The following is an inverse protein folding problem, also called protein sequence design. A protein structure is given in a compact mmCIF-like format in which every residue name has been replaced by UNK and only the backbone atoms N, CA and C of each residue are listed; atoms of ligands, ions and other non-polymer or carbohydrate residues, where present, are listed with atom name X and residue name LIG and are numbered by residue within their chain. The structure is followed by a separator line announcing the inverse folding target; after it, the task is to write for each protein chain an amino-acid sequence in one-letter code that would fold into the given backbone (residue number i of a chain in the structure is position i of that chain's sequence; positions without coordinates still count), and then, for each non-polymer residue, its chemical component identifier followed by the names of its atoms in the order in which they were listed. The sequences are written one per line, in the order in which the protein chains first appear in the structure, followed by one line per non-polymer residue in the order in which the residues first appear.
data_IF_549397536105
#
_entry.id   IF_549397536105
#
_cell.length_a   1.000
_cell.length_b   1.000
_cell.length_c   1.000
_cell.angle_alpha   90.00
_cell.angle_beta   90.00
_cell.angle_gamma   90.00
#
_symmetry.space_group_name_H-M   'P 1'
#
loop_
_entity.id
_entity.type
_entity.pdbx_description
1 polymer ?
#
# COMPACT_ATOMS: atom_id res chain seq x y z
N UNK A 1 -18.57 -37.97 13.68
CA UNK A 1 -17.70 -37.05 14.28
C UNK A 1 -16.66 -37.23 13.17
N UNK A 2 -16.63 -37.32 12.11
CA UNK A 2 -15.17 -37.03 10.83
C UNK A 2 -15.76 -35.77 10.31
N UNK A 3 -17.15 -35.69 9.62
CA UNK A 3 -17.24 -34.50 9.08
C UNK A 3 -17.46 -33.07 10.01
N UNK A 4 -17.38 -33.10 10.93
CA UNK A 4 -16.89 -31.84 12.01
C UNK A 4 -16.15 -31.76 12.05
N UNK A 5 -14.47 -32.15 11.78
CA UNK A 5 -12.99 -32.10 11.66
C UNK A 5 -12.70 -31.07 10.09
N UNK A 6 -13.66 -31.78 9.33
CA UNK A 6 -13.28 -31.05 8.02
C UNK A 6 -13.95 -29.84 7.90
N UNK A 7 -14.99 -29.45 8.61
CA UNK A 7 -16.09 -27.82 8.58
C UNK A 7 -14.72 -27.41 9.18
N UNK A 8 -14.15 -27.43 10.64
CA UNK A 8 -13.65 -26.93 11.19
C UNK A 8 -12.01 -26.42 10.56
N UNK A 9 -11.61 -27.30 9.41
CA UNK A 9 -10.31 -27.05 8.78
C UNK A 9 -10.98 -26.41 7.47
N UNK A 10 -11.83 -26.07 7.43
CA UNK A 10 -12.08 -25.30 5.70
C UNK A 10 -12.69 -24.05 6.44
N UNK A 11 -13.39 -23.79 7.79
CA UNK A 11 -13.37 -22.64 8.39
C UNK A 11 -12.15 -21.77 8.48
N UNK A 12 -10.75 -22.66 9.19
CA UNK A 12 -9.43 -22.25 9.58
C UNK A 12 -8.48 -21.78 8.43
N UNK A 13 -8.76 -22.72 6.89
CA UNK A 13 -8.26 -22.34 5.65
C UNK A 13 -8.69 -20.60 5.06
N UNK A 14 -10.22 -20.96 5.45
CA UNK A 14 -10.23 -19.56 5.33
C UNK A 14 -10.21 -18.04 5.85
N UNK A 15 -10.16 -18.52 7.04
CA UNK A 15 -10.01 -17.34 7.92
C UNK A 15 -8.04 -17.05 7.77
N UNK A 16 -7.24 -17.73 7.21
CA UNK A 16 -5.83 -17.72 7.15
C UNK A 16 -5.77 -17.46 5.49
N UNK A 17 -6.87 -17.37 5.19
CA UNK A 17 -6.39 -16.59 3.71
C UNK A 17 -7.32 -15.48 3.63
N UNK A 18 -7.78 -14.65 4.73
CA UNK A 18 -8.04 -13.27 4.88
C UNK A 18 -7.15 -12.21 5.12
N UNK A 19 -6.17 -12.73 5.92
CA UNK A 19 -5.45 -12.28 6.44
C UNK A 19 -3.73 -11.43 5.81
N UNK A 20 -4.14 -11.71 4.51
CA UNK A 20 -3.06 -11.65 3.21
C UNK A 20 -2.79 -10.18 2.76
N UNK A 21 -4.25 -9.34 2.47
CA UNK A 21 -4.66 -8.24 2.34
C UNK A 21 -3.09 -7.05 3.06
N UNK A 22 -1.69 -7.31 2.67
CA UNK A 22 -0.56 -6.61 2.73
C UNK A 22 -1.14 -5.04 1.73
N UNK A 23 -1.57 -4.13 2.29
CA UNK A 23 -1.54 -3.15 1.49
C UNK A 23 -0.31 -2.12 1.13
N UNK A 24 0.38 -2.60 0.09
CA UNK A 24 2.02 -2.26 -0.10
C UNK A 24 1.77 -0.31 -0.17
N UNK A 25 2.23 0.46 0.47
CA UNK A 25 2.30 1.73 0.27
C UNK A 25 3.58 1.97 0.00
N UNK A 26 3.14 3.58 -1.00
CA UNK A 26 4.37 4.33 -1.01
C UNK A 26 5.37 4.96 -0.38
N UNK A 27 4.30 5.15 0.93
CA UNK A 27 4.93 6.65 1.57
C UNK A 27 6.43 7.00 1.74
N UNK A 28 7.29 5.58 2.15
CA UNK A 28 8.52 6.03 2.32
C UNK A 28 9.29 6.30 1.49
N UNK A 29 8.60 5.63 0.07
CA UNK A 29 9.81 5.79 -1.78
C UNK A 29 9.39 7.56 -1.66
N UNK A 30 7.73 7.76 -1.55
CA UNK A 30 7.90 9.20 -1.57
C UNK A 30 9.09 10.32 -0.81
N UNK A 31 8.61 9.54 0.42
CA UNK A 31 9.68 10.75 1.55
C UNK A 31 11.42 10.43 0.66
N UNK A 32 11.80 9.74 0.28
CA UNK A 32 13.03 9.38 -0.21
C UNK A 32 13.33 10.18 -1.27
N UNK A 33 12.13 10.72 -2.51
CA UNK A 33 11.79 10.97 -3.13
C UNK A 33 11.26 12.51 -3.49
N UNK A 34 11.14 13.40 -2.62
CA UNK A 34 10.14 14.36 -2.40
C UNK A 34 10.41 15.39 -3.69
N UNK A 35 11.91 15.43 -4.08
CA UNK A 35 12.11 16.27 -5.39
C UNK A 35 11.84 16.37 -6.64
N UNK A 36 11.27 14.90 -6.32
CA UNK A 36 10.88 14.37 -8.01
C UNK A 36 9.36 14.30 -7.26
N UNK A 37 8.82 13.61 -6.40
CA UNK A 37 7.49 12.92 -6.14
C UNK A 37 6.53 14.33 -5.83
N UNK A 38 7.27 15.59 -5.62
CA UNK A 38 6.58 16.35 -4.70
C UNK A 38 6.72 16.23 -3.23
N UNK A 39 6.37 17.71 -2.25
CA UNK A 39 6.55 17.47 -0.94
C UNK A 39 5.63 16.86 -0.60
N UNK A 40 5.80 15.42 0.20
CA UNK A 40 4.56 14.79 0.82
C UNK A 40 3.54 16.21 2.29
N UNK A 41 4.53 16.75 2.77
CA UNK A 41 3.95 17.58 3.53
C UNK A 41 3.70 18.74 3.12
N UNK A 42 2.96 19.56 1.58
CA UNK A 42 2.42 20.54 1.01
C UNK A 42 1.29 21.09 1.30
N UNK A 43 0.82 19.76 1.71
CA UNK A 43 -1.06 20.05 2.29
C UNK A 43 -1.05 19.58 3.34
N UNK A 44 -1.61 20.85 4.49
CA UNK A 44 -1.91 20.65 5.53
C UNK A 44 -2.77 19.77 6.43
N UNK A 45 -3.83 19.76 5.09
CA UNK A 45 -5.23 19.05 5.09
C UNK A 45 -4.76 17.16 5.70
N UNK A 46 -4.30 16.92 4.11
CA UNK A 46 -3.96 15.88 3.86
C UNK A 46 -2.54 14.84 3.91
N UNK A 47 -2.44 14.13 5.09
CA UNK A 47 -1.09 13.52 5.41
C UNK A 47 -0.39 12.43 5.40
N UNK A 48 0.53 11.57 4.38
CA UNK A 48 0.76 10.73 3.96
C UNK A 48 0.24 9.44 5.53
N UNK A 49 0.14 8.61 4.73
CA UNK A 49 -0.14 7.30 5.49
C UNK A 49 1.16 6.61 5.84
N UNK A 50 1.78 5.76 6.63
CA UNK A 50 2.64 4.64 6.92
C UNK A 50 2.31 3.51 7.06
N UNK A 51 1.73 2.73 6.14
CA UNK A 51 1.26 1.14 6.65
C UNK A 51 -0.42 1.11 7.19
N UNK A 52 -0.62 2.29 7.20
CA UNK A 52 -1.85 2.31 7.90
C UNK A 52 -3.21 2.76 7.01
N UNK A 53 -2.76 2.38 5.56
CA UNK A 53 -4.15 2.29 4.39
C UNK A 53 -4.83 1.53 4.59
N UNK A 54 -5.96 1.73 4.62
CA UNK A 54 -7.27 1.10 5.36
C UNK A 54 -8.10 0.70 3.68
N UNK A 55 -7.59 1.50 2.81
CA UNK A 55 -8.30 2.05 1.84
C UNK A 55 -7.65 0.90 0.32
N UNK A 56 -7.67 0.50 -0.79
CA UNK A 56 -6.93 0.07 -1.54
C UNK A 56 -6.41 1.37 -2.83
N UNK A 57 -5.39 1.57 -2.81
CA UNK A 57 -4.74 2.79 -3.31
C UNK A 57 -4.39 1.65 -4.96
N UNK A 58 -3.57 2.45 -5.97
CA UNK A 58 -2.85 1.44 -6.89
C UNK A 58 -1.66 1.67 -6.58
N UNK A 59 -1.06 0.55 -5.98
CA UNK A 59 0.66 1.08 -5.96
C UNK A 59 1.44 1.19 -6.69
N UNK A 60 1.29 1.60 -7.97
CA UNK A 60 2.24 1.72 -9.13
C UNK A 60 1.57 3.63 -9.35
N UNK A 61 0.87 3.88 -9.16
CA UNK A 61 0.59 5.42 -9.63
C UNK A 61 0.25 6.21 -8.43
N UNK A 62 -0.46 5.65 -7.19
CA UNK A 62 -1.42 6.37 -5.96
C UNK A 62 -0.22 6.06 -4.89
N UNK A 63 -0.85 7.20 -3.70
CA UNK A 63 -0.30 7.10 -2.66
C UNK A 63 -1.53 6.96 -1.36
N UNK A 64 -1.70 6.75 -0.36
CA UNK A 64 -2.57 6.76 0.75
C UNK A 64 -2.23 7.98 1.56
N UNK A 65 -3.32 8.68 1.89
CA UNK A 65 -3.33 10.25 2.31
C UNK A 65 -4.69 9.58 3.44
N UNK A 66 -4.34 10.56 4.68
CA UNK A 66 -5.49 11.23 5.98
C UNK A 66 -5.66 12.31 6.61
N UNK A 67 -7.04 12.72 6.41
CA UNK A 67 -6.99 13.80 6.86
C UNK A 67 -7.19 13.92 8.89
N UNK A 68 -7.92 14.95 9.73
CA UNK A 68 -8.20 15.15 10.82
C UNK A 68 -9.13 14.01 11.24
N UNK A 69 -10.28 14.35 9.85
CA UNK A 69 -11.26 13.16 10.50
C UNK A 69 -11.27 12.00 10.43
N UNK A 70 -9.83 11.59 10.29
CA UNK A 70 -10.04 9.79 9.94
C UNK A 70 -10.16 9.70 8.51
N UNK A 71 -10.20 10.50 8.00
CA UNK A 71 -10.68 9.87 6.52
C UNK A 71 -9.48 9.76 5.50
N UNK A 72 -9.55 8.84 4.76
CA UNK A 72 -8.58 8.49 3.84
C UNK A 72 -8.79 8.69 2.11
N UNK A 73 -8.08 8.62 1.57
CA UNK A 73 -8.20 8.75 0.45
C UNK A 73 -6.70 8.47 -0.40
N UNK A 74 -7.09 7.79 -2.08
CA UNK A 74 -5.45 7.95 -3.03
C UNK A 74 -5.09 9.28 -3.58
N UNK A 75 -3.94 9.90 -3.51
CA UNK A 75 -3.79 10.53 -3.90
C UNK A 75 -2.65 10.18 -5.62
N UNK A 76 -3.05 10.72 -6.62
CA UNK A 76 -2.06 10.46 -7.67
C UNK A 76 -0.66 11.08 -7.45
N UNK A 77 0.03 10.21 -7.77
CA UNK A 77 1.36 10.31 -7.89
C UNK A 77 2.13 11.12 -9.14
N UNK A 78 3.11 12.07 -9.55
CA UNK A 78 3.54 12.38 -10.67
C UNK A 78 4.12 11.76 -11.50
N UNK A 79 3.89 12.07 -12.76
CA UNK A 79 4.16 10.76 -13.34
C UNK A 79 5.70 10.48 -13.53
N UNK A 80 6.61 11.33 -13.19
CA UNK A 80 8.01 11.21 -13.36
C UNK A 80 8.23 10.40 -12.15
N UNK A 81 7.52 10.57 -11.24
CA UNK A 81 7.81 9.32 -9.67
C UNK A 81 7.06 8.37 -10.05
N UNK A 82 6.35 7.97 -10.74
CA UNK A 82 5.68 6.72 -10.93
C UNK A 82 6.79 5.80 -11.96
N UNK A 83 7.67 6.42 -13.32
CA UNK A 83 8.20 6.12 -13.59
C UNK A 83 9.40 5.86 -13.22
N UNK A 84 10.24 6.35 -11.54
CA UNK A 84 11.02 6.31 -11.06
C UNK A 84 11.07 4.94 -9.43
N UNK A 85 9.44 4.90 -9.79
CA UNK A 85 9.06 3.94 -8.36
C UNK A 85 8.86 2.29 -9.43
N UNK A 86 8.36 2.33 -10.62
CA UNK A 86 8.26 1.56 -12.01
C UNK A 86 10.01 0.80 -11.59
N UNK A 87 11.28 1.66 -12.12
CA UNK A 87 12.57 1.35 -12.25
C UNK A 87 13.10 1.14 -10.56
N UNK A 88 12.43 1.30 -9.40
CA UNK A 88 12.80 0.66 -7.96
C UNK A 88 12.20 -0.66 -8.26
N UNK A 89 10.85 -0.72 -8.56
CA UNK A 89 10.18 -2.09 -8.43
C UNK A 89 10.89 -3.39 -9.10
N UNK A 90 10.94 -2.97 -10.65
CA UNK A 90 12.00 -3.40 -11.28
C UNK A 90 12.94 -4.04 -10.91
N UNK A 91 13.94 -3.19 -10.33
CA UNK A 91 15.24 -3.49 -9.34
C UNK A 91 14.99 -4.65 -8.63
N UNK A 92 14.19 -4.53 -7.91
CA UNK A 92 13.72 -5.24 -6.59
C UNK A 92 13.73 -6.92 -7.17
N UNK A 93 12.86 -6.59 -8.35
CA UNK A 93 12.59 -8.39 -8.67
C UNK A 93 13.74 -8.71 -9.26
N UNK A 94 14.66 -8.17 -9.91
CA UNK A 94 15.81 -8.88 -10.25
C UNK A 94 17.28 -8.90 -9.40
N UNK A 95 17.10 -8.77 -8.28
CA UNK A 95 17.55 -9.14 -6.88
C UNK A 95 17.57 -9.96 -6.22
N UNK A 96 15.94 -10.65 -5.83
CA UNK A 96 15.28 -11.19 -5.58
C UNK A 96 14.87 -12.67 -6.17
N UNK A 97 16.41 -13.09 -7.45
CA UNK A 97 16.48 -14.13 -8.13
C UNK A 97 17.95 -14.74 -7.65
#
# INVERSE_FOLDING_TARGET
MQTSRIFFLAIAITILTLSYAIVEDNAEFLFENAKICGDPFSDPIWIPTLDLCTIQCDSNSEYCVENEDLQQQCKKMPDECQKLLQEKKRKRTLHSN
#
